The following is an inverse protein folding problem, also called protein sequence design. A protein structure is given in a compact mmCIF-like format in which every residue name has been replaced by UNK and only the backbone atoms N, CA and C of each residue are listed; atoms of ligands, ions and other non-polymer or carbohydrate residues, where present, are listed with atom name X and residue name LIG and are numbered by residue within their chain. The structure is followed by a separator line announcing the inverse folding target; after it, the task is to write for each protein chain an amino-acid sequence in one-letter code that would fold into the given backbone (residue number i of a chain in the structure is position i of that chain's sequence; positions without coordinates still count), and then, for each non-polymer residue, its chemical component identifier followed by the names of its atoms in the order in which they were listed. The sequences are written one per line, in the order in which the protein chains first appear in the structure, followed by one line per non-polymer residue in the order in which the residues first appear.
data_IF_392387129057
#
_entry.id   IF_392387129057
#
_cell.length_a   1.000
_cell.length_b   1.000
_cell.length_c   1.000
_cell.angle_alpha   90.00
_cell.angle_beta   90.00
_cell.angle_gamma   90.00
#
_symmetry.space_group_name_H-M   'P 1'
#
loop_
_entity.id
_entity.type
_entity.pdbx_description
1 polymer ?
#
# COMPACT_ATOMS: atom_id res chain seq x y z
N UNK A 1 -3.82 -0.48 -17.70
CA UNK A 1 -4.33 0.64 -16.64
C UNK A 1 -3.89 0.50 -15.44
N UNK A 2 -2.76 1.46 -15.10
CA UNK A 2 -2.08 0.90 -13.58
C UNK A 2 -3.08 1.08 -12.48
N UNK A 3 -2.69 0.77 -11.36
CA UNK A 3 -3.53 0.60 -9.96
C UNK A 3 -2.56 1.52 -8.88
N UNK A 4 -2.73 2.41 -8.43
CA UNK A 4 -2.73 3.12 -7.16
C UNK A 4 -2.97 2.38 -5.45
N UNK A 5 -1.25 2.32 -4.91
CA UNK A 5 -1.66 2.16 -3.63
C UNK A 5 -0.86 3.04 -2.29
N UNK A 6 -1.67 2.70 -1.79
CA UNK A 6 -0.96 3.33 -0.14
C UNK A 6 -0.60 1.67 0.36
N UNK A 7 0.72 2.06 0.86
CA UNK A 7 1.72 0.71 1.46
C UNK A 7 2.19 1.43 2.99
N UNK A 8 2.17 0.82 4.02
CA UNK A 8 2.55 1.14 5.47
C UNK A 8 3.33 -0.46 5.97
N UNK A 9 4.47 0.16 6.51
CA UNK A 9 5.61 -0.54 6.55
C UNK A 9 5.43 -0.77 7.91
N UNK A 10 6.15 -1.58 8.75
CA UNK A 10 6.42 -1.78 10.00
C UNK A 10 7.72 -2.56 10.04
N UNK A 11 8.92 -1.82 10.54
CA UNK A 11 10.61 -2.69 10.32
C UNK A 11 10.46 -3.25 12.08
N UNK A 12 11.33 -4.79 11.95
CA UNK A 12 11.76 -5.28 13.31
C UNK A 12 12.57 -4.15 13.78
N UNK A 13 12.52 -4.44 15.22
CA UNK A 13 13.44 -3.91 15.69
C UNK A 13 14.91 -3.81 15.31
N UNK A 14 15.86 -5.04 15.15
CA UNK A 14 17.53 -5.19 14.65
C UNK A 14 17.66 -4.35 13.01
N UNK A 15 16.52 -4.12 12.26
CA UNK A 15 16.51 -3.02 11.71
C UNK A 15 16.44 -1.45 11.55
N UNK A 16 15.80 -1.83 12.97
CA UNK A 16 15.88 -0.05 13.64
C UNK A 16 17.09 0.24 14.13
N UNK A 17 17.20 -1.06 14.36
CA UNK A 17 19.10 -0.57 15.52
C UNK A 17 20.10 -0.41 14.20
N UNK A 18 19.94 -1.00 13.14
CA UNK A 18 20.71 -0.74 11.96
C UNK A 18 20.55 0.49 11.29
N UNK A 19 19.48 1.15 11.10
CA UNK A 19 18.79 2.63 10.45
C UNK A 19 19.71 3.65 11.63
N UNK A 20 20.39 3.35 13.02
CA UNK A 20 20.92 4.36 14.01
C UNK A 20 21.98 4.64 13.49
N UNK A 21 22.87 3.29 13.33
CA UNK A 21 24.05 2.60 12.74
C UNK A 21 24.67 3.37 11.43
N UNK A 22 23.79 2.70 10.39
CA UNK A 22 23.79 3.18 9.39
C UNK A 22 22.02 4.01 8.51
N UNK A 23 22.04 5.43 8.81
CA UNK A 23 20.78 5.98 8.29
C UNK A 23 20.60 6.01 6.61
N UNK A 24 20.05 5.30 5.71
CA UNK A 24 19.48 5.69 4.73
C UNK A 24 18.22 6.21 4.36
N UNK A 25 18.17 6.54 3.30
CA UNK A 25 16.98 7.05 2.33
C UNK A 25 15.78 5.75 2.11
N UNK A 26 15.33 5.81 2.87
CA UNK A 26 14.21 4.03 2.52
C UNK A 26 13.25 4.52 1.80
N UNK A 27 12.80 5.73 1.28
CA UNK A 27 12.30 6.27 -0.20
C UNK A 27 12.99 6.13 -1.22
N UNK A 28 14.03 6.06 -1.44
CA UNK A 28 14.83 5.46 -2.67
C UNK A 28 14.96 4.09 -2.54
N UNK A 29 15.08 3.14 -1.49
CA UNK A 29 15.09 1.56 -1.39
C UNK A 29 13.38 1.49 -2.00
N UNK A 30 12.79 2.06 -1.51
CA UNK A 30 10.91 1.46 -2.37
C UNK A 30 11.25 2.33 -3.64
N UNK A 31 11.69 3.17 -4.12
CA UNK A 31 11.65 3.94 -5.79
C UNK A 31 12.33 2.43 -7.09
N UNK A 32 13.72 1.75 -5.68
CA UNK A 32 14.29 1.01 -6.85
C UNK A 32 13.91 -0.10 -6.80
N UNK A 33 13.05 -1.13 -5.92
CA UNK A 33 12.05 -1.72 -5.58
C UNK A 33 10.74 -1.86 -6.77
N UNK A 34 10.03 -0.89 -6.82
CA UNK A 34 9.09 -0.53 -7.19
C UNK A 34 8.94 0.01 -8.39
N UNK A 35 10.09 0.45 -9.23
CA UNK A 35 11.10 0.80 -10.15
C UNK A 35 11.14 -0.37 -11.45
N UNK A 36 11.33 -1.40 -10.38
CA UNK A 36 11.84 -2.89 -10.86
C UNK A 36 10.71 -3.67 -11.13
N UNK A 37 9.64 -3.09 -11.15
CA UNK A 37 8.28 -3.78 -11.14
C UNK A 37 7.29 -3.29 -12.29
N UNK A 38 8.26 -1.96 -12.83
CA UNK A 38 7.36 -1.06 -13.39
C UNK A 38 6.06 -0.19 -13.08
N UNK A 39 6.40 -0.19 -11.88
CA UNK A 39 5.62 1.02 -11.12
C UNK A 39 6.45 2.13 -10.88
N UNK A 40 5.25 3.28 -10.14
CA UNK A 40 6.49 4.80 -9.52
C UNK A 40 6.16 5.54 -8.42
N UNK A 41 6.80 5.32 -7.80
CA UNK A 41 6.33 6.16 -6.35
C UNK A 41 6.15 7.53 -6.06
N UNK A 42 4.81 8.07 -5.98
CA UNK A 42 4.55 8.90 -5.73
C UNK A 42 4.89 9.66 -4.74
N UNK A 43 4.73 9.28 -3.89
CA UNK A 43 4.80 9.89 -2.08
C UNK A 43 5.92 9.08 -1.27
N UNK A 44 6.49 9.01 -0.30
CA UNK A 44 7.46 8.73 0.54
C UNK A 44 7.13 9.39 2.07
N UNK A 45 6.62 8.78 2.93
CA UNK A 45 6.47 9.71 4.38
C UNK A 45 7.46 8.44 5.72
N UNK A 46 8.06 9.17 6.26
CA UNK A 46 8.46 8.35 7.93
C UNK A 46 6.67 8.71 8.51
N UNK A 47 6.95 7.66 9.10
CA UNK A 47 5.38 7.79 10.10
C UNK A 47 6.34 7.23 11.58
N UNK A 48 5.11 7.54 12.65
CA UNK A 48 5.85 6.80 14.06
C UNK A 48 4.38 6.87 14.90
N UNK A 49 4.81 5.11 15.34
CA UNK A 49 3.25 4.67 15.83
C UNK A 49 3.12 3.26 15.61
N UNK A 50 2.19 2.79 14.54
CA UNK A 50 1.54 1.67 13.98
C UNK A 50 2.35 1.37 13.04
N UNK A 51 3.35 1.96 12.13
CA UNK A 51 3.87 1.72 11.04
C UNK A 51 4.93 2.73 11.28
N UNK A 52 6.06 2.54 10.76
CA UNK A 52 7.19 3.36 10.65
C UNK A 52 7.48 4.32 9.11
N UNK A 53 6.61 3.61 7.99
CA UNK A 53 6.70 4.65 7.21
C UNK A 53 5.35 4.11 5.97
N UNK A 54 4.95 4.89 5.47
CA UNK A 54 4.21 4.85 4.44
C UNK A 54 4.42 5.31 2.80
N UNK A 55 4.01 4.63 2.14
CA UNK A 55 3.98 5.04 0.23
C UNK A 55 3.21 5.17 -0.41
N UNK A 56 3.04 5.96 -1.07
CA UNK A 56 1.77 5.21 -2.04
C UNK A 56 2.68 5.55 -3.32
N UNK A 57 2.44 4.49 -4.64
CA UNK A 57 3.12 4.41 -5.82
C UNK A 57 1.76 3.91 -6.67
N UNK A 58 2.02 3.98 -8.15
CA UNK A 58 1.47 3.26 -8.82
C UNK A 58 2.16 2.14 -9.56
N UNK A 59 1.32 1.00 -9.76
CA UNK A 59 1.96 -0.06 -10.55
C UNK A 59 1.50 -0.26 -11.60
N UNK A 60 1.67 -1.57 -12.76
CA UNK A 60 1.08 -1.97 -13.66
C UNK A 60 -0.75 -2.24 -13.41
N UNK A 61 -0.29 -3.20 -12.23
CA UNK A 61 -1.62 -4.11 -12.39
C UNK A 61 -1.58 -4.56 -10.27
N UNK A 62 -2.60 -5.38 -10.31
CA UNK A 62 -2.90 -5.61 -8.87
C UNK A 62 -1.72 -7.27 -8.56
N UNK A 63 -1.00 -8.03 -9.72
CA UNK A 63 -0.36 -8.78 -9.67
C UNK A 63 1.06 -8.16 -9.78
N UNK A 64 1.21 -6.88 -9.57
CA UNK A 64 3.01 -6.66 -9.57
C UNK A 64 2.50 -6.61 -8.07
N UNK A 65 1.44 -5.70 -7.47
CA UNK A 65 1.21 -5.35 -6.39
C UNK A 65 1.81 -6.36 -5.59
N UNK A 66 0.95 -7.58 -5.69
CA UNK A 66 0.83 -9.00 -5.02
C UNK A 66 2.48 -9.40 -4.98
N UNK A 67 2.96 -9.24 -5.90
CA UNK A 67 4.95 -9.94 -6.07
C UNK A 67 5.60 -9.34 -5.25
N UNK A 68 5.39 -7.81 -5.62
CA UNK A 68 5.96 -6.47 -4.38
C UNK A 68 6.04 -7.20 -2.36
N UNK A 69 4.75 -7.76 -2.39
CA UNK A 69 4.17 -7.64 -1.19
C UNK A 69 4.86 -9.53 -0.72
N UNK A 70 4.54 -10.18 -1.59
CA UNK A 70 5.20 -11.62 -1.55
C UNK A 70 7.06 -11.58 -1.20
N UNK A 71 7.69 -10.73 -2.30
CA UNK A 71 9.18 -10.47 -2.04
C UNK A 71 9.34 -9.38 -0.64
N UNK A 72 8.90 -8.80 -0.46
CA UNK A 72 8.40 -7.66 1.06
C UNK A 72 8.44 -9.00 1.88
N UNK A 73 7.99 -10.07 2.38
CA UNK A 73 7.46 -11.54 2.96
C UNK A 73 8.69 -11.88 3.35
N UNK A 74 8.81 -12.52 2.04
CA UNK A 74 10.10 -13.82 2.24
C UNK A 74 11.12 -13.15 2.44
N UNK A 75 11.50 -12.00 2.15
CA UNK A 75 13.14 -11.41 2.62
C UNK A 75 13.67 -10.51 3.52
N UNK A 76 12.25 -10.93 4.40
CA UNK A 76 12.12 -10.22 5.98
C UNK A 76 12.48 -8.54 5.91
N UNK A 77 12.15 -8.20 4.79
CA UNK A 77 12.16 -6.62 4.28
C UNK A 77 11.11 -5.64 5.61
N UNK A 78 10.18 -5.93 5.87
CA UNK A 78 9.15 -5.58 6.80
C UNK A 78 9.22 -7.04 7.85
N UNK A 79 8.42 -6.21 8.84
CA UNK A 79 8.03 -7.01 10.39
C UNK A 79 6.22 -7.28 9.38
N UNK A 80 5.31 -5.99 9.68
CA UNK A 80 4.11 -5.94 9.08
C UNK A 80 3.91 -5.17 8.14
N UNK A 81 3.35 -5.21 7.42
CA UNK A 81 2.51 -4.53 6.08
C UNK A 81 1.38 -4.31 5.78
N UNK A 82 0.97 -3.40 5.68
CA UNK A 82 -0.48 -3.23 5.34
C UNK A 82 -0.61 -2.61 3.73
N UNK A 83 -1.45 -2.83 2.97
CA UNK A 83 -1.91 -2.58 1.38
C UNK A 83 -3.37 -2.43 1.79
N UNK A 84 -3.33 -1.10 0.77
CA UNK A 84 -4.54 -0.18 0.41
C UNK A 84 -4.81 -0.29 -0.63
N UNK A 85 -5.28 -0.51 -2.22
CA UNK A 85 -6.11 -0.20 -3.03
C UNK A 85 -6.46 1.22 -2.98
N UNK A 86 -5.82 2.21 -3.67
CA UNK A 86 -6.35 3.70 -4.06
C UNK A 86 -7.42 3.51 -5.04
N UNK A 87 -8.66 4.32 -5.49
CA UNK A 87 -9.08 4.90 -6.35
C UNK A 87 -9.35 6.20 -6.92
N UNK A 88 -9.47 7.02 -7.41
CA UNK A 88 -9.90 8.48 -7.70
C UNK A 88 -10.83 8.94 -7.40
N UNK A 89 -11.01 9.99 -6.59
CA UNK A 89 -12.36 10.86 -5.61
C UNK A 89 -13.58 10.92 -6.65
N UNK A 90 -12.57 10.78 -8.32
CA UNK A 90 -14.50 10.72 -9.06
C UNK A 90 -14.25 9.48 -9.26
N UNK A 91 -13.50 8.48 -8.94
CA UNK A 91 -14.47 6.61 -8.89
C UNK A 91 -15.03 6.85 -7.47
N UNK A 92 -14.35 7.11 -6.69
CA UNK A 92 -14.92 7.43 -5.65
C UNK A 92 -16.61 7.62 -5.38
N UNK A 93 -16.61 9.07 -6.12
CA UNK A 93 -18.20 9.73 -6.18
C UNK A 93 -18.96 8.52 -7.30
N UNK A 94 -18.48 8.08 -8.52
CA UNK A 94 -18.82 7.27 -9.25
C UNK A 94 -19.85 6.07 -8.62
N UNK A 95 -18.64 5.31 -7.46
CA UNK A 95 -19.04 4.75 -7.23
C UNK A 95 -20.30 4.79 -6.03
N UNK A 96 -20.34 5.80 -5.10
CA UNK A 96 -21.27 5.96 -4.27
C UNK A 96 -23.38 6.21 -4.99
N UNK A 97 -22.90 6.69 -6.79
CA UNK A 97 -23.68 6.67 -7.55
C UNK A 97 -24.41 5.30 -7.64
N UNK A 98 -23.83 4.65 -7.72
CA UNK A 98 -23.51 3.45 -8.54
C UNK A 98 -24.50 3.05 -7.21
N UNK A 99 -23.60 2.84 -6.23
CA UNK A 99 -24.53 1.98 -5.14
C UNK A 99 -25.80 3.06 -4.48
N UNK A 100 -26.38 3.99 -4.74
CA UNK A 100 -27.51 4.86 -4.86
C UNK A 100 -28.70 4.00 -5.73
N UNK A 101 -28.16 3.80 -6.54
CA UNK A 101 -28.77 3.19 -8.10
C UNK A 101 -29.53 1.80 -7.63
N UNK A 102 -28.72 1.15 -7.08
CA UNK A 102 -28.65 -0.19 -6.75
C UNK A 102 -29.15 -0.61 -5.02
N UNK A 103 -29.41 0.89 -4.38
CA UNK A 103 -29.92 0.86 -3.33
C UNK A 103 -31.28 -0.80 -2.52
N UNK A 104 -32.11 -0.63 -3.47
CA UNK A 104 -33.29 -1.34 -3.15
C UNK A 104 -32.79 -3.11 -3.97
N UNK A 105 -31.96 -3.02 -4.20
CA UNK A 105 -31.19 -4.31 -4.85
C UNK A 105 -30.90 -5.34 -4.05
N UNK A 106 -31.02 -5.48 -2.68
CA UNK A 106 -30.38 -6.40 -1.68
C UNK A 106 -30.98 -5.70 -0.24
N UNK A 107 -31.45 -6.24 0.83
CA UNK A 107 -32.06 -6.26 1.89
C UNK A 107 -30.81 -6.95 2.57
N UNK A 108 -30.72 -5.79 3.81
CA UNK A 108 -29.85 -6.86 4.75
C UNK A 108 -30.66 -7.51 5.30
N UNK A 109 -30.12 -8.39 5.69
CA UNK A 109 -30.73 -9.79 5.88
C UNK A 109 -31.01 -9.22 7.63
N UNK A 110 -31.81 -9.19 7.90
CA UNK A 110 -32.13 -8.80 9.31
C UNK A 110 -31.73 -10.52 10.42
N UNK A 111 -30.66 -10.42 10.94
CA UNK A 111 -30.68 -11.40 12.42
C UNK A 111 -31.30 -11.60 13.15
N UNK A 112 -32.20 -12.79 13.31
CA UNK A 112 -32.97 -12.79 14.14
C UNK A 112 -32.19 -13.05 15.95
#
# INVERSE_FOLDING_TARGET
MTVTVALFIKYENDKKEEMLTHPSDRAEVCRKAIGAMGGNLINAYGTFGEYDMMFVYNMPDMASVAANMHLADATGMSKYHKIIPLISNDDFVASQSKAGELRDSYTAVKGD
#
